data_IF_300278869663
#
_entry.id   IF_300278869663
#
_cell.length_a   1.000
_cell.length_b   1.000
_cell.length_c   1.000
_cell.angle_alpha   90.00
_cell.angle_beta   90.00
_cell.angle_gamma   90.00
#
_symmetry.space_group_name_H-M   'P 1'
#
loop_
_entity.id
_entity.type
_entity.pdbx_description
1 polymer ?
#
# COMPACT_ATOMS: atom_id res chain seq x y z
N UNK A 1 9.94 -17.92 -6.33
CA UNK A 1 10.66 -19.35 -5.76
C UNK A 1 11.34 -18.79 -4.56
N UNK A 2 11.02 -20.09 -3.17
CA UNK A 2 11.50 -19.46 -1.94
C UNK A 2 12.79 -19.82 -2.25
N UNK A 3 14.25 -18.82 -1.89
CA UNK A 3 15.49 -18.82 -1.95
C UNK A 3 15.99 -19.77 -0.93
N UNK A 4 17.25 -20.24 -1.02
CA UNK A 4 17.57 -20.78 0.01
C UNK A 4 18.06 -19.76 1.45
N UNK A 5 18.53 -18.59 1.20
CA UNK A 5 18.69 -17.01 1.77
C UNK A 5 17.55 -17.04 2.63
N UNK A 6 15.95 -17.17 2.07
CA UNK A 6 14.87 -16.76 2.43
C UNK A 6 14.43 -18.22 3.45
N UNK A 7 14.90 -19.30 3.32
CA UNK A 7 14.40 -20.43 4.13
C UNK A 7 15.53 -20.17 5.24
N UNK A 8 16.99 -19.99 5.11
CA UNK A 8 17.58 -19.33 6.09
C UNK A 8 17.33 -18.72 7.27
N UNK A 9 16.56 -17.42 6.76
CA UNK A 9 16.55 -16.24 7.28
C UNK A 9 15.05 -16.41 8.34
N UNK A 10 13.87 -17.38 7.65
CA UNK A 10 12.80 -17.98 8.43
C UNK A 10 13.45 -19.12 9.26
N UNK A 11 14.47 -19.69 9.34
CA UNK A 11 15.05 -20.64 10.52
C UNK A 11 15.73 -20.00 11.72
N UNK A 12 16.68 -18.75 11.15
CA UNK A 12 17.24 -17.75 12.40
C UNK A 12 16.04 -17.02 13.08
N UNK A 13 14.54 -16.51 12.50
CA UNK A 13 13.20 -15.92 12.88
C UNK A 13 12.78 -16.95 14.24
N UNK A 14 12.68 -18.59 13.21
CA UNK A 14 12.08 -19.24 14.29
C UNK A 14 12.72 -19.79 15.48
N UNK A 15 14.16 -20.05 15.31
CA UNK A 15 15.43 -20.35 16.29
C UNK A 15 14.88 -19.45 17.30
N UNK A 16 15.31 -17.63 17.10
CA UNK A 16 14.64 -16.66 17.90
C UNK A 16 13.81 -16.79 18.64
N UNK A 17 12.53 -16.95 17.99
CA UNK A 17 11.15 -17.25 18.48
C UNK A 17 11.13 -18.59 19.91
N UNK A 18 11.39 -19.81 19.25
CA UNK A 18 11.71 -20.45 20.11
C UNK A 18 12.09 -20.17 21.83
N UNK A 19 13.80 -19.79 21.63
CA UNK A 19 14.44 -19.65 22.72
C UNK A 19 13.72 -18.34 23.45
N UNK A 20 13.01 -17.78 22.95
CA UNK A 20 12.09 -15.89 23.26
C UNK A 20 11.00 -16.85 24.27
N UNK A 21 9.94 -18.00 24.08
CA UNK A 21 9.12 -18.98 24.24
C UNK A 21 8.92 -19.35 25.67
N UNK A 22 8.34 -18.58 26.48
CA UNK A 22 8.62 -18.78 27.66
C UNK A 22 7.22 -19.79 27.91
N UNK A 23 7.36 -20.68 29.07
CA UNK A 23 6.80 -21.83 29.77
C UNK A 23 4.66 -21.85 29.36
N UNK A 24 4.14 -20.65 29.09
CA UNK A 24 3.03 -20.83 28.97
C UNK A 24 3.45 -20.39 27.34
N UNK A 25 4.21 -20.35 26.09
CA UNK A 25 4.08 -20.72 24.88
C UNK A 25 3.98 -19.03 24.47
N UNK A 26 4.77 -18.02 24.77
CA UNK A 26 4.24 -16.60 24.86
C UNK A 26 5.73 -15.97 25.01
N UNK A 27 5.71 -15.03 23.34
CA UNK A 27 6.86 -13.99 23.61
C UNK A 27 6.53 -12.76 22.92
N UNK A 28 6.99 -11.65 23.48
CA UNK A 28 6.45 -9.94 22.38
C UNK A 28 7.33 -10.24 21.36
N UNK A 29 6.43 -9.55 20.27
CA UNK A 29 7.39 -8.93 19.14
C UNK A 29 8.20 -8.67 18.65
N UNK A 30 8.09 -7.62 19.63
CA UNK A 30 9.36 -6.05 20.09
C UNK A 30 10.74 -7.09 20.51
N UNK A 31 10.40 -8.25 21.62
CA UNK A 31 11.99 -8.61 21.95
C UNK A 31 12.30 -9.81 21.01
N UNK A 32 11.38 -10.70 20.06
CA UNK A 32 11.64 -11.79 18.96
C UNK A 32 12.55 -10.86 17.43
N UNK A 33 11.87 -9.38 17.60
CA UNK A 33 12.46 -8.25 16.55
C UNK A 33 13.99 -8.05 16.91
N UNK A 34 14.33 -7.51 18.24
CA UNK A 34 15.88 -7.54 18.88
C UNK A 34 16.59 -8.73 18.77
N UNK A 35 16.03 -9.82 18.90
CA UNK A 35 16.65 -11.02 19.20
C UNK A 35 17.11 -11.20 17.72
N UNK A 36 16.29 -11.36 16.65
CA UNK A 36 16.55 -11.63 15.32
C UNK A 36 17.54 -10.76 14.83
N UNK A 37 17.40 -9.44 15.29
CA UNK A 37 18.57 -8.69 15.24
C UNK A 37 20.41 -8.70 15.63
N UNK A 38 19.83 -8.78 16.69
CA UNK A 38 21.17 -9.45 16.87
C UNK A 38 21.81 -10.48 16.89
N UNK A 39 20.85 -11.85 16.24
CA UNK A 39 21.26 -12.99 15.89
C UNK A 39 22.20 -12.35 14.13
N UNK A 40 21.70 -11.77 13.45
CA UNK A 40 21.98 -11.53 12.36
C UNK A 40 23.18 -10.70 12.48
N UNK A 41 23.46 -9.53 13.42
CA UNK A 41 24.69 -8.91 13.49
C UNK A 41 25.79 -9.86 14.30
N UNK A 42 25.50 -10.97 14.81
CA UNK A 42 26.31 -11.47 15.26
C UNK A 42 27.03 -12.55 14.28
N UNK A 43 26.23 -13.16 12.94
CA UNK A 43 26.36 -13.84 12.07
C UNK A 43 27.37 -12.76 11.23
N UNK A 44 28.71 -13.22 10.73
CA UNK A 44 29.32 -12.81 9.62
C UNK A 44 28.29 -13.39 8.17
N UNK A 45 27.22 -12.21 7.89
CA UNK A 45 26.12 -12.68 6.89
C UNK A 45 26.97 -13.26 5.60
N UNK A 46 26.32 -14.53 5.05
CA UNK A 46 27.16 -14.31 3.84
C UNK A 46 26.26 -13.21 2.78
N UNK A 47 26.71 -12.92 1.75
CA UNK A 47 26.64 -12.03 0.67
C UNK A 47 25.16 -12.50 0.46
N UNK A 48 24.38 -13.57 -0.15
CA UNK A 48 23.09 -13.88 -0.30
C UNK A 48 22.15 -13.63 0.88
N UNK A 49 22.51 -13.78 2.02
CA UNK A 49 21.91 -13.67 3.12
C UNK A 49 21.17 -12.38 3.50
N UNK A 50 22.54 -11.39 3.56
CA UNK A 50 22.23 -9.64 3.41
C UNK A 50 21.21 -9.71 2.31
N UNK A 51 21.59 -9.90 1.02
CA UNK A 51 20.52 -9.31 0.14
C UNK A 51 19.20 -9.89 0.22
N UNK A 52 19.11 -11.50 0.40
CA UNK A 52 17.93 -11.46 1.10
C UNK A 52 17.13 -11.03 2.16
N UNK A 53 17.78 -10.63 3.08
CA UNK A 53 17.32 -9.48 4.62
C UNK A 53 16.90 -8.03 4.08
N UNK A 54 17.90 -7.61 3.05
CA UNK A 54 17.66 -6.35 2.47
C UNK A 54 16.41 -6.19 1.30
N UNK A 55 16.33 -7.26 0.83
CA UNK A 55 15.11 -7.43 -0.13
C UNK A 55 13.93 -7.28 0.92
N UNK A 56 13.80 -8.27 1.82
CA UNK A 56 12.92 -8.39 2.73
C UNK A 56 12.11 -6.95 3.62
N UNK A 57 13.01 -6.16 3.86
CA UNK A 57 12.97 -4.88 4.25
C UNK A 57 13.05 -3.69 3.56
N UNK A 58 13.17 -3.95 2.26
CA UNK A 58 12.34 -2.70 1.01
C UNK A 58 11.27 -3.55 0.68
N UNK A 59 10.86 -4.71 0.46
CA UNK A 59 9.46 -5.11 0.47
C UNK A 59 8.48 -4.49 1.73
N UNK A 60 9.05 -4.56 3.28
CA UNK A 60 7.92 -4.12 3.74
C UNK A 60 8.03 -2.96 3.83
N UNK A 61 9.02 -1.72 3.79
CA UNK A 61 9.14 -0.51 3.74
C UNK A 61 8.22 0.18 2.28
N UNK A 62 7.96 -0.49 1.43
CA UNK A 62 7.44 -0.47 0.11
C UNK A 62 6.11 -0.76 0.40
N UNK A 63 5.74 -1.66 0.96
CA UNK A 63 4.35 -2.12 1.54
C UNK A 63 3.95 -0.94 2.05
N UNK A 64 4.49 -0.99 3.55
CA UNK A 64 4.16 0.16 4.48
C UNK A 64 4.04 1.81 3.70
N UNK A 65 4.91 1.87 3.22
CA UNK A 65 4.27 3.67 2.24
C UNK A 65 3.50 3.82 1.72
N UNK A 66 2.98 2.12 0.67
CA UNK A 66 2.11 1.89 -0.09
C UNK A 66 0.90 2.28 0.38
N UNK A 67 0.52 1.76 2.09
CA UNK A 67 -0.42 1.39 3.02
C UNK A 67 -1.25 3.24 3.39
N UNK A 68 0.29 3.70 3.61
CA UNK A 68 0.25 5.10 4.12
C UNK A 68 -0.52 6.13 3.20
N UNK A 69 -0.15 5.78 1.55
CA UNK A 69 -0.40 6.31 0.38
C UNK A 69 -1.79 5.83 -0.04
N UNK A 70 -2.25 5.15 0.29
CA UNK A 70 -3.75 4.67 -0.44
C UNK A 70 -4.47 5.41 -0.29
N UNK A 71 -5.26 5.74 -1.39
CA UNK A 71 -6.78 6.49 -1.36
C UNK A 71 -7.83 6.13 -0.23
N UNK A 72 -8.09 7.03 0.64
CA UNK A 72 -8.86 7.54 1.23
C UNK A 72 -9.97 8.03 1.23
N UNK A 73 -11.22 8.10 1.71
CA UNK A 73 -12.08 8.93 1.45
C UNK A 73 -11.82 10.20 2.67
N UNK A 74 -11.85 11.16 2.04
CA UNK A 74 -11.58 12.46 2.84
C UNK A 74 -13.08 13.29 3.14
N UNK A 75 -13.02 13.84 4.70
CA UNK A 75 -13.99 14.16 5.21
C UNK A 75 -14.69 15.20 4.91
N UNK A 76 -14.24 16.17 4.04
CA UNK A 76 -14.45 17.20 3.83
C UNK A 76 -14.41 17.44 2.38
N UNK A 77 -14.59 17.02 1.79
CA UNK A 77 -14.65 16.77 0.02
C UNK A 77 -15.55 15.52 -0.04
N UNK A 78 -16.17 14.51 1.00
CA UNK A 78 -16.30 13.37 0.32
C UNK A 78 -15.64 12.49 -1.04
N UNK A 79 -14.65 12.54 -1.35
CA UNK A 79 -13.79 11.98 -2.55
C UNK A 79 -12.56 11.18 -2.05
N UNK A 80 -12.45 10.44 -3.05
CA UNK A 80 -11.18 9.94 -2.81
C UNK A 80 -9.90 10.28 -3.56
N UNK A 81 -10.00 11.63 -4.47
CA UNK A 81 -9.12 11.99 -4.68
C UNK A 81 -7.91 13.01 -3.89
N UNK A 82 -6.76 12.28 -4.02
CA UNK A 82 -5.67 13.15 -3.40
C UNK A 82 -4.47 12.76 -4.61
N UNK A 83 -3.48 13.95 -4.72
CA UNK A 83 -2.84 13.57 -6.05
C UNK A 83 -1.51 13.08 -5.96
N UNK A 84 -1.23 13.09 -4.15
CA UNK A 84 -0.16 12.47 -3.84
C UNK A 84 -0.88 10.76 -3.10
N UNK A 85 -2.19 10.45 -3.53
CA UNK A 85 -2.36 8.75 -3.29
C UNK A 85 -2.12 7.94 -4.30
N UNK A 86 -2.23 7.10 -4.06
CA UNK A 86 -1.17 5.80 -4.98
C UNK A 86 -2.72 5.01 -4.97
N UNK A 87 -3.25 4.93 -6.07
CA UNK A 87 -3.91 3.30 -6.54
C UNK A 87 -3.24 2.32 -7.07
N UNK A 88 -3.23 1.35 -6.51
CA UNK A 88 -2.50 -0.54 -6.98
C UNK A 88 -4.14 -0.97 -8.09
N UNK A 89 -2.91 -0.43 -8.97
CA UNK A 89 -3.91 -1.90 -10.28
C UNK A 89 -4.09 -3.06 -10.59
N UNK A 90 -3.10 -3.78 -9.35
CA UNK A 90 -2.57 -4.88 -9.92
C UNK A 90 -1.48 -5.24 -10.60
N UNK A 91 -0.95 -6.94 -10.30
CA UNK A 91 0.55 -7.22 -10.49
C UNK A 91 1.52 -6.04 -10.23
N UNK A 92 1.32 -5.44 -8.61
CA UNK A 92 2.41 -4.44 -8.67
C UNK A 92 2.54 -3.53 -9.68
N UNK A 93 1.65 -3.07 -10.25
CA UNK A 93 1.35 -1.54 -10.68
C UNK A 93 1.07 -0.63 -9.96
N UNK A 94 1.01 0.55 -9.21
CA UNK A 94 0.78 1.72 -8.80
C UNK A 94 1.04 2.84 -9.52
N UNK A 95 0.26 3.76 -9.44
CA UNK A 95 0.00 5.16 -9.81
C UNK A 95 -0.83 6.15 -9.11
N UNK A 96 0.47 7.56 -9.39
CA UNK A 96 -0.11 8.22 -8.73
C UNK A 96 -1.53 8.81 -8.91
N UNK A 97 -2.60 9.02 -7.98
CA UNK A 97 -3.95 9.17 -7.88
C UNK A 97 -3.93 10.40 -9.04
N UNK A 98 -3.02 11.57 -8.73
CA UNK A 98 -3.26 12.92 -9.30
C UNK A 98 -2.57 12.44 -11.28
N UNK A 99 -1.65 11.40 -11.49
CA UNK A 99 -1.52 11.25 -12.83
C UNK A 99 -2.28 10.22 -13.42
N UNK A 100 -3.34 9.28 -12.85
CA UNK A 100 -3.60 8.11 -13.08
C UNK A 100 -4.87 8.88 -14.25
N UNK A 101 -5.23 7.56 -15.83
CA UNK A 101 -5.90 8.34 -16.84
C UNK A 101 -7.38 7.38 -16.41
N UNK A 102 -8.00 7.22 -17.11
CA UNK A 102 -9.40 6.57 -17.63
C UNK A 102 -8.95 5.20 -17.27
N UNK A 103 -8.00 4.76 -18.28
CA UNK A 103 -7.58 3.57 -18.38
C UNK A 103 -7.19 2.89 -16.64
N UNK A 104 -6.54 3.85 -16.02
CA UNK A 104 -6.13 3.13 -14.94
C UNK A 104 -6.90 3.14 -13.80
N UNK A 105 -8.42 4.06 -13.65
CA UNK A 105 -9.14 3.93 -13.35
C UNK A 105 -10.31 2.91 -13.25
N UNK A 106 -10.45 2.32 -14.28
CA UNK A 106 -11.25 1.04 -14.53
C UNK A 106 -10.06 0.14 -14.17
N UNK A 107 -9.27 0.22 -14.12
CA UNK A 107 -8.29 -1.12 -13.83
C UNK A 107 -8.61 -1.31 -12.10
N UNK A 108 -8.17 0.05 -11.55
CA UNK A 108 -8.93 0.59 -9.89
C UNK A 108 -9.94 -0.59 -9.28
N UNK A 109 -10.97 -0.15 -10.24
CA UNK A 109 -12.24 -0.29 -10.20
C UNK A 109 -12.62 -1.52 -10.15
N UNK A 110 -11.65 -2.42 -11.36
CA UNK A 110 -12.11 -3.78 -11.38
C UNK A 110 -11.15 -4.91 -9.95
N UNK A 111 -10.01 -4.11 -9.79
CA UNK A 111 -9.55 -4.72 -8.68
C UNK A 111 -10.55 -4.14 -6.97
N UNK A 112 -11.44 -3.13 -6.77
CA UNK A 112 -11.72 -3.11 -5.60
C UNK A 112 -12.79 -4.42 -6.09
N UNK A 113 -13.68 -4.27 -6.97
CA UNK A 113 -14.96 -5.44 -7.51
C UNK A 113 -14.21 -6.91 -6.88
N UNK A 114 -13.07 -7.13 -7.12
CA UNK A 114 -12.27 -8.61 -6.93
C UNK A 114 -12.28 -8.75 -5.48
N UNK A 115 -11.70 -7.43 -4.63
CA UNK A 115 -11.56 -7.29 -3.53
C UNK A 115 -13.15 -7.68 -2.39
N UNK A 116 -13.94 -6.80 -2.92
CA UNK A 116 -15.64 -6.97 -2.56
C UNK A 116 -16.12 -7.99 -2.24
N UNK A 117 -15.98 -8.87 -3.26
CA UNK A 117 -16.28 -10.71 -3.28
C UNK A 117 -16.01 -10.96 -2.13
N UNK A 118 -15.24 -10.83 -1.16
CA UNK A 118 -14.44 -10.78 0.28
C UNK A 118 -15.22 -9.63 1.72
N UNK A 119 -15.11 -8.72 1.30
CA UNK A 119 -15.72 -7.07 2.00
C UNK A 119 -16.50 -6.17 1.51
N UNK A 120 -17.79 -5.92 1.99
CA UNK A 120 -18.87 -5.25 1.10
C UNK A 120 -18.86 -3.84 1.36
N UNK A 121 -18.63 -2.95 2.68
CA UNK A 121 -19.00 -1.78 2.58
C UNK A 121 -17.99 -0.81 2.11
N UNK A 122 -16.39 -0.59 2.33
CA UNK A 122 -15.56 0.03 1.80
C UNK A 122 -15.62 0.16 0.34
N UNK A 123 -15.38 -1.27 -0.55
CA UNK A 123 -14.85 -1.30 -1.93
C UNK A 123 -17.15 -0.41 -2.58
N UNK A 124 -17.63 -0.57 -1.98
CA UNK A 124 -19.08 0.41 -2.93
C UNK A 124 -18.64 1.69 -2.61
N UNK A 125 -18.22 2.57 -1.92
CA UNK A 125 -17.74 3.83 -2.52
C UNK A 125 -16.83 4.20 -3.32
N UNK A 126 -15.52 3.04 -2.97
CA UNK A 126 -14.88 2.67 -4.59
C UNK A 126 -14.97 3.29 -5.52
N UNK A 127 -16.41 2.36 -5.68
CA UNK A 127 -17.46 1.49 -6.87
C UNK A 127 -17.61 3.04 -7.33
N UNK A 128 -18.67 3.61 -6.40
CA UNK A 128 -19.40 4.95 -7.50
C UNK A 128 -18.69 6.01 -7.28
N UNK A 129 -17.56 6.52 -6.34
CA UNK A 129 -16.47 7.10 -6.67
C UNK A 129 -15.85 6.97 -8.16
N UNK A 130 -15.49 5.87 -8.35
CA UNK A 130 -14.59 5.18 -10.13
C UNK A 130 -15.88 5.63 -11.10
N UNK A 131 -17.09 5.32 -11.13
CA UNK A 131 -17.96 5.47 -11.91
C UNK A 131 -18.33 7.35 -11.95
N UNK A 132 -18.46 7.45 -11.23
CA UNK A 132 -18.52 9.19 -11.43
C UNK A 132 -17.31 10.02 -12.38
N UNK A 133 -16.45 9.60 -12.06
CA UNK A 133 -14.85 9.91 -12.57
C UNK A 133 -14.43 9.36 -13.76
N UNK A 134 -15.14 8.09 -14.21
CA UNK A 134 -15.12 7.70 -15.29
C UNK A 134 -16.35 8.43 -16.37
N UNK A 135 -17.53 8.57 -15.95
CA UNK A 135 -18.38 10.09 -16.56
C UNK A 135 -18.03 11.14 -16.75
N UNK A 136 -17.15 11.31 -16.07
CA UNK A 136 -16.30 12.78 -15.63
C UNK A 136 -15.48 13.18 -16.93
N UNK A 137 -14.27 11.83 -17.50
CA UNK A 137 -13.64 11.47 -18.60
C UNK A 137 -14.19 11.47 -19.87
N UNK A 138 -15.49 10.98 -19.43
CA UNK A 138 -16.13 10.97 -20.77
C UNK A 138 -16.73 12.42 -21.43
N UNK A 139 -17.32 13.01 -20.83
CA UNK A 139 -17.51 14.37 -20.47
C UNK A 139 -16.65 15.39 -21.12
N UNK A 140 -15.57 15.09 -20.47
CA UNK A 140 -13.97 15.91 -20.62
C UNK A 140 -12.90 15.47 -21.23
N UNK A 141 -13.41 14.67 -22.55
CA UNK A 141 -12.04 13.74 -23.39
C UNK A 141 -11.02 14.56 -23.43
N UNK A 142 -10.25 16.02 -23.21
CA UNK A 142 -9.19 16.84 -23.73
C UNK A 142 -8.27 16.33 -22.59
N UNK A 143 -8.94 16.03 -21.15
CA UNK A 143 -8.32 15.83 -20.11
C UNK A 143 -7.54 14.68 -20.43
N UNK A 144 -6.13 14.25 -19.60
CA UNK A 144 -5.88 13.20 -19.57
C UNK A 144 -5.38 12.70 -18.31
N UNK A 145 -5.30 13.64 -17.12
CA UNK A 145 -5.51 12.93 -15.95
C UNK A 145 -5.97 13.33 -14.83
N UNK A 146 -6.06 12.61 -13.90
CA UNK A 146 -7.14 12.80 -12.76
C UNK A 146 -6.94 14.29 -12.42
N UNK A 147 -6.21 14.93 -11.96
CA UNK A 147 -5.48 15.76 -10.93
C UNK A 147 -6.42 16.89 -12.36
N UNK A 148 -6.24 17.24 -13.32
CA UNK A 148 -6.77 17.90 -14.13
C UNK A 148 -8.18 18.09 -14.20
N UNK A 149 -9.07 16.75 -14.40
CA UNK A 149 -10.09 16.50 -14.21
C UNK A 149 -10.91 16.52 -13.25
N UNK A 150 -10.37 16.49 -12.10
CA UNK A 150 -10.50 16.70 -10.52
C UNK A 150 -11.32 18.15 -9.82
N UNK A 151 -9.98 18.91 -10.99
CA UNK A 151 -9.62 20.67 -10.83
C UNK A 151 -11.09 21.27 -11.39
N UNK A 152 -11.17 20.69 -12.68
CA UNK A 152 -11.89 21.08 -13.92
C UNK A 152 -13.64 20.38 -13.66
N UNK A 153 -14.27 19.12 -13.09
CA UNK A 153 -15.26 18.65 -13.14
C UNK A 153 -15.54 18.66 -11.58
N UNK A 154 -14.99 18.79 -10.89
CA UNK A 154 -14.89 18.02 -9.23
C UNK A 154 -14.31 19.54 -8.15
N UNK A 155 -14.28 20.92 -8.88
CA UNK A 155 -13.89 21.74 -8.40
C UNK A 155 -12.64 21.71 -7.40
N UNK A 156 -11.84 20.85 -7.43
CA UNK A 156 -10.57 20.61 -6.65
C UNK A 156 -9.73 21.68 -6.46
N UNK A 157 -9.13 22.24 -5.08
CA UNK A 157 -7.85 23.24 -5.11
C UNK A 157 -6.84 22.38 -4.55
N UNK A 158 -5.59 23.04 -4.38
CA UNK A 158 -3.99 23.03 -3.64
C UNK A 158 -4.53 22.81 -2.03
N UNK A 159 -5.47 24.36 -1.90
CA UNK A 159 -5.82 24.68 -0.60
C UNK A 159 -7.00 23.29 0.20
N UNK A 160 -7.54 22.45 0.03
CA UNK A 160 -8.19 21.68 0.19
C UNK A 160 -7.03 20.53 0.49
N UNK A 161 -5.63 20.26 0.24
CA UNK A 161 -4.90 19.28 0.37
C UNK A 161 -4.57 19.84 1.91
N UNK A 162 -3.97 20.97 2.27
CA UNK A 162 -3.22 21.32 3.74
C UNK A 162 -3.92 21.24 4.98
N UNK A 163 -5.57 21.06 4.70
CA UNK A 163 -6.23 20.99 5.94
C UNK A 163 -5.96 19.47 6.30
N UNK A 164 -5.40 18.42 5.55
CA UNK A 164 -5.71 16.63 5.73
C UNK A 164 -4.81 16.48 6.35
N UNK A 165 -3.53 17.07 6.37
CA UNK A 165 -1.85 16.64 7.40
C UNK A 165 -1.93 17.35 8.89
N UNK A 166 -3.13 17.62 9.01
CA UNK A 166 -3.15 18.36 10.54
C UNK A 166 -3.95 17.25 11.64
N UNK A 167 -3.97 16.18 11.10
CA UNK A 167 -5.06 15.31 11.80
C UNK A 167 -4.02 13.76 12.07
#
# INVERSE_FOLDING_TARGET
MTTPADIRLRHIVEQCAVALTDADGRFRKNDLIEAVLEHLAREDLAPDLMVAALSKLAQSAVTGWGEEHNPRRWQSTGRFFHPRSVMKLGNGIWVWMGRSTDSDMVQWRRLSRKNRARVDRADDEVQDYSDEVLDAYRAHRDILCLEDLERVAFGWSEDQVDQAVLF
#
